data_IF_015148862266
#
_entry.id   IF_015148862266
#
_cell.length_a   1.000
_cell.length_b   1.000
_cell.length_c   1.000
_cell.angle_alpha   90.00
_cell.angle_beta   90.00
_cell.angle_gamma   90.00
#
_symmetry.space_group_name_H-M   'P 1'
#
loop_
_entity.id
_entity.type
_entity.pdbx_description
1 polymer ?
#
# COMPACT_ATOMS: atom_id res chain seq x y z
N UNK A 1 -19.62 -2.27 7.19
CA UNK A 1 -18.92 -1.78 7.10
C UNK A 1 -18.66 -0.47 7.85
N UNK A 2 -17.04 -0.53 7.82
CA UNK A 2 -16.11 0.97 8.34
C UNK A 2 -15.60 2.22 7.63
N UNK A 3 -15.77 3.64 7.40
CA UNK A 3 -15.16 4.06 6.74
C UNK A 3 -14.41 5.28 7.75
N UNK A 4 -12.90 4.70 6.96
CA UNK A 4 -12.32 6.06 7.60
C UNK A 4 -11.39 6.59 7.07
N UNK A 5 -11.22 8.19 6.92
CA UNK A 5 -10.40 9.68 6.49
C UNK A 5 -8.92 9.68 6.75
N UNK A 6 -8.07 8.44 6.28
CA UNK A 6 -6.36 8.70 6.32
C UNK A 6 -5.91 10.05 5.57
N UNK A 7 -5.24 10.89 6.60
CA UNK A 7 -4.27 12.08 6.25
C UNK A 7 -3.01 11.88 6.51
N UNK A 8 -2.41 11.63 5.44
CA UNK A 8 -0.52 11.72 5.35
C UNK A 8 0.19 12.62 5.03
N UNK A 9 0.51 13.75 5.64
CA UNK A 9 1.48 14.89 5.32
C UNK A 9 2.58 14.33 4.59
N UNK A 10 3.35 14.43 4.38
CA UNK A 10 4.91 14.38 3.55
C UNK A 10 5.64 15.88 3.24
N UNK A 11 6.66 15.84 3.31
CA UNK A 11 7.88 17.00 3.37
C UNK A 11 8.15 16.93 1.96
N UNK A 12 6.94 16.74 1.14
CA UNK A 12 7.21 16.37 -0.69
C UNK A 12 6.19 17.57 -1.26
N UNK A 13 6.28 17.60 -2.60
CA UNK A 13 5.40 17.98 -3.47
C UNK A 13 4.37 16.86 -3.94
N UNK A 14 3.23 17.50 -4.39
CA UNK A 14 2.63 16.58 -4.89
C UNK A 14 3.09 16.05 -6.16
N UNK A 15 3.96 16.64 -7.29
CA UNK A 15 4.47 16.39 -8.26
C UNK A 15 5.87 15.28 -8.16
N UNK A 16 6.54 15.53 -6.50
CA UNK A 16 7.63 14.51 -6.48
C UNK A 16 6.84 13.56 -5.90
N UNK A 17 6.11 13.14 -5.03
CA UNK A 17 5.15 12.21 -4.41
C UNK A 17 4.58 11.39 -5.88
N UNK A 18 4.37 11.78 -6.83
CA UNK A 18 4.05 10.90 -8.08
C UNK A 18 5.07 9.77 -8.51
N UNK A 19 6.12 10.52 -8.09
CA UNK A 19 7.39 9.36 -8.70
C UNK A 19 7.78 8.51 -7.80
N UNK A 20 8.02 9.57 -6.09
CA UNK A 20 8.46 8.89 -4.91
C UNK A 20 7.53 7.77 -4.72
N UNK A 21 5.79 7.52 -4.45
CA UNK A 21 5.14 6.47 -4.32
C UNK A 21 5.06 5.42 -5.74
N UNK A 22 5.69 5.50 -6.85
CA UNK A 22 5.92 4.49 -7.47
C UNK A 22 7.29 3.76 -7.40
N UNK A 23 8.30 4.23 -7.16
CA UNK A 23 9.59 3.44 -6.66
C UNK A 23 9.27 2.77 -5.12
N UNK A 24 8.95 3.21 -4.13
CA UNK A 24 8.23 2.97 -2.78
C UNK A 24 7.80 1.67 -3.24
N UNK A 25 6.31 1.57 -3.56
CA UNK A 25 5.45 0.30 -3.54
C UNK A 25 6.43 -0.72 -4.29
N UNK A 26 7.27 -0.52 -5.37
CA UNK A 26 8.11 -1.58 -5.99
C UNK A 26 8.76 -1.80 -5.25
N UNK A 27 10.10 -1.01 -4.71
CA UNK A 27 10.88 -1.59 -3.66
C UNK A 27 10.60 -2.33 -2.32
N UNK A 28 9.26 -1.77 -1.94
CA UNK A 28 8.73 -2.13 -0.89
C UNK A 28 8.21 -4.07 -1.11
N UNK A 29 7.14 -3.47 -2.26
CA UNK A 29 6.98 -5.44 -2.76
C UNK A 29 7.74 -6.17 -2.68
N UNK A 30 9.12 -5.59 -3.23
CA UNK A 30 10.49 -6.43 -3.48
C UNK A 30 10.85 -7.24 -2.07
N UNK A 31 11.08 -6.14 -1.20
CA UNK A 31 11.51 -6.23 0.47
C UNK A 31 11.01 -7.18 1.16
N UNK A 32 9.01 -7.46 0.97
CA UNK A 32 8.26 -7.61 1.62
C UNK A 32 7.89 -9.23 0.99
N UNK A 33 8.30 -9.15 -0.01
CA UNK A 33 8.20 -10.97 -0.86
C UNK A 33 9.61 -11.71 -0.59
N UNK A 34 9.24 -12.81 -0.51
CA UNK A 34 10.08 -13.78 0.09
C UNK A 34 9.50 -15.07 -0.17
N UNK A 35 10.33 -16.31 -0.47
CA UNK A 35 9.35 -17.99 -0.70
C UNK A 35 7.89 -18.42 -0.96
N UNK A 36 7.50 -17.32 -1.96
CA UNK A 36 6.26 -18.15 -2.30
C UNK A 36 5.27 -16.94 -0.98
N UNK A 37 5.39 -15.76 -0.54
CA UNK A 37 4.67 -15.01 0.14
C UNK A 37 4.88 -13.58 -0.44
N UNK A 38 3.95 -12.76 -0.27
CA UNK A 38 4.24 -11.60 -1.23
C UNK A 38 3.31 -11.28 -2.18
N UNK A 39 3.62 -10.26 -3.14
CA UNK A 39 3.42 -9.51 -3.59
C UNK A 39 3.84 -10.18 -5.26
N UNK A 40 2.65 -10.70 -6.04
CA UNK A 40 3.08 -11.29 -7.75
C UNK A 40 2.17 -10.12 -8.47
N UNK A 41 2.47 -9.30 -9.37
CA UNK A 41 1.75 -8.63 -10.11
C UNK A 41 1.61 -9.19 -11.61
N UNK A 42 0.30 -8.82 -11.53
CA UNK A 42 -0.56 -10.05 -12.70
C UNK A 42 -1.14 -9.07 -13.48
N UNK A 43 -1.12 -7.88 -13.93
CA UNK A 43 -1.46 -6.99 -14.33
C UNK A 43 -0.73 -5.75 -14.40
N UNK A 44 -0.12 -4.96 -14.85
CA UNK A 44 0.23 -3.00 -15.40
C UNK A 44 0.44 -2.89 -16.59
N UNK A 45 -0.97 -2.29 -17.07
CA UNK A 45 -1.08 -2.19 -18.57
C UNK A 45 -1.77 -0.43 -18.01
N UNK A 46 -1.10 0.88 -19.13
CA UNK A 46 -2.25 1.75 -19.60
C UNK A 46 -3.80 1.98 -19.22
N UNK A 47 -4.28 2.49 -18.94
CA UNK A 47 -5.80 2.18 -19.03
C UNK A 47 -6.30 3.67 -19.43
N UNK A 48 -7.38 3.80 -19.96
CA UNK A 48 -8.29 5.33 -20.39
C UNK A 48 -10.02 5.27 -19.57
N UNK A 49 -10.10 5.88 -18.83
CA UNK A 49 -11.36 5.78 -18.19
C UNK A 49 -11.93 7.20 -18.42
N UNK A 50 -13.61 6.98 -18.87
CA UNK A 50 -13.99 8.03 -19.72
C UNK A 50 -14.20 9.38 -18.51
N UNK A 51 -14.16 9.75 -17.53
CA UNK A 51 -14.22 10.61 -16.72
C UNK A 51 -13.06 11.01 -16.06
N UNK A 52 -12.06 9.96 -15.67
CA UNK A 52 -11.14 10.37 -15.42
C UNK A 52 -9.52 10.53 -16.51
N UNK A 53 -9.44 10.19 -17.11
CA UNK A 53 -9.07 10.34 -18.69
C UNK A 53 -7.93 8.89 -18.45
N UNK A 54 -6.95 9.67 -18.62
CA UNK A 54 -5.25 8.74 -19.00
C UNK A 54 -5.02 8.36 -17.54
N UNK A 55 -4.33 6.99 -17.07
CA UNK A 55 -4.12 6.40 -16.07
C UNK A 55 -3.61 5.28 -16.26
N UNK A 56 -3.20 4.40 -15.00
CA UNK A 56 -2.38 3.18 -14.89
C UNK A 56 -3.33 2.24 -14.92
N UNK A 57 -3.71 0.97 -14.71
CA UNK A 57 -3.90 0.20 -14.15
C UNK A 57 -3.53 -0.94 -13.85
N UNK A 58 -3.61 -1.53 -12.56
CA UNK A 58 -2.74 -2.79 -12.69
C UNK A 58 -3.48 -3.72 -11.13
N UNK A 59 -3.12 -4.90 -11.45
CA UNK A 59 -3.60 -6.09 -10.40
C UNK A 59 -2.59 -6.55 -10.04
N UNK A 60 -2.81 -7.03 -8.94
CA UNK A 60 -1.58 -7.74 -7.93
C UNK A 60 -2.40 -8.59 -7.04
N UNK A 61 -1.92 -9.95 -6.83
CA UNK A 61 -2.00 -11.15 -5.61
C UNK A 61 -1.37 -11.17 -4.76
N UNK A 62 -1.78 -10.83 -3.18
CA UNK A 62 -0.91 -10.54 -2.21
C UNK A 62 -1.24 -12.18 -1.48
N UNK A 63 0.00 -12.85 -1.49
CA UNK A 63 -0.12 -14.36 -0.73
C UNK A 63 0.59 -13.79 1.21
N UNK A 64 -0.84 -14.52 2.15
CA UNK A 64 -0.55 -14.05 3.07
C UNK A 64 -0.56 -15.22 4.20
N UNK A 65 -0.18 -16.13 3.68
CA UNK A 65 -0.32 -17.30 4.29
C UNK A 65 0.25 -17.81 5.81
N UNK A 66 1.28 -17.23 5.81
CA UNK A 66 2.40 -17.11 6.84
C UNK A 66 2.33 -15.96 7.76
N UNK A 67 1.50 -15.15 7.59
CA UNK A 67 1.18 -13.64 8.18
C UNK A 67 0.09 -14.49 9.24
N UNK A 68 -1.06 -15.24 9.22
CA UNK A 68 -2.32 -15.72 9.78
C UNK A 68 -1.11 -16.10 11.00
N UNK A 69 -2.20 -15.69 12.24
CA UNK A 69 -1.72 -16.66 13.91
C UNK A 69 -2.22 -17.81 13.25
N UNK A 70 -1.42 -18.49 14.59
CA UNK A 70 -1.18 -19.89 14.30
C UNK A 70 -3.01 -20.54 14.39
N UNK A 71 -4.07 -20.24 14.65
CA UNK A 71 -5.19 -20.97 15.40
C UNK A 71 -5.71 -20.13 13.96
N UNK A 72 -5.80 -19.69 13.20
CA UNK A 72 -6.42 -19.37 11.60
C UNK A 72 -5.57 -20.02 10.44
N UNK A 73 -4.17 -20.02 10.66
CA UNK A 73 -3.28 -21.18 9.45
C UNK A 73 -4.09 -22.53 9.95
N UNK A 74 -4.11 -23.16 10.93
CA UNK A 74 -4.89 -24.57 10.98
C UNK A 74 -6.64 -24.77 9.82
N UNK A 75 -7.07 -23.80 9.66
CA UNK A 75 -8.70 -23.75 9.66
C UNK A 75 -8.95 -22.79 8.52
N UNK A 76 -7.50 -21.91 7.79
CA UNK A 76 -8.53 -20.87 6.72
C UNK A 76 -7.52 -22.27 5.42
N UNK A 77 -7.66 -21.97 4.44
CA UNK A 77 -7.35 -22.69 3.07
C UNK A 77 -6.17 -21.44 2.43
N UNK A 78 -5.29 -21.98 1.70
CA UNK A 78 -4.71 -21.23 0.98
C UNK A 78 -5.45 -20.05 0.28
N UNK A 79 -4.83 -18.79 0.85
CA UNK A 79 -5.86 -17.85 -0.03
C UNK A 79 -4.80 -16.53 -0.34
N UNK A 80 -4.91 -15.36 -1.55
CA UNK A 80 -4.91 -14.35 -1.72
C UNK A 80 -5.58 -13.31 -1.29
N UNK A 81 -5.22 -12.28 -1.38
CA UNK A 81 -5.81 -10.51 -1.44
C UNK A 81 -5.29 -10.48 -2.95
N UNK A 82 -6.54 -10.09 -3.88
CA UNK A 82 -6.52 -9.45 -4.83
C UNK A 82 -6.71 -7.78 -4.63
N UNK A 83 -5.44 -7.45 -5.08
CA UNK A 83 -5.03 -5.78 -5.49
C UNK A 83 -5.55 -5.33 -6.82
N UNK A 84 -6.65 -4.63 -7.07
CA UNK A 84 -6.90 -4.03 -8.14
C UNK A 84 -6.89 -2.21 -7.67
N UNK A 85 -5.93 -1.64 -9.09
CA UNK A 85 -6.14 -0.27 -8.85
C UNK A 85 -5.91 0.44 -9.80
N UNK A 86 -6.44 1.68 -9.98
CA UNK A 86 -6.33 2.73 -11.31
C UNK A 86 -6.12 4.02 -10.72
N UNK A 87 -4.87 4.27 -11.25
CA UNK A 87 -3.93 5.63 -10.95
C UNK A 87 -4.48 6.28 -12.21
N UNK A 88 -4.60 7.59 -11.65
CA UNK A 88 -5.20 8.79 -12.30
C UNK A 88 -4.48 9.75 -11.96
N UNK A 89 -3.29 10.23 -11.37
CA UNK A 89 -2.41 10.44 -10.67
C UNK A 89 -3.03 12.21 -10.89
N UNK A 90 -3.27 12.83 -10.19
CA UNK A 90 -3.58 12.70 -8.39
C UNK A 90 -4.99 12.03 -7.95
N UNK A 91 -5.48 11.44 -8.53
CA UNK A 91 -6.61 10.60 -8.07
C UNK A 91 -6.47 8.93 -8.30
N UNK A 92 -6.68 8.18 -7.38
CA UNK A 92 -6.86 7.04 -6.84
C UNK A 92 -7.63 6.15 -6.60
N UNK A 93 -8.12 4.91 -7.47
CA UNK A 93 -9.02 3.94 -6.78
C UNK A 93 -8.29 2.81 -6.94
N UNK A 94 -8.37 1.90 -5.66
CA UNK A 94 -7.80 0.50 -5.17
C UNK A 94 -8.81 -0.30 -4.47
N UNK A 95 -8.66 -1.30 -5.21
CA UNK A 95 -10.39 -2.93 -4.38
C UNK A 95 -8.92 -3.37 -4.02
N UNK A 96 -9.87 -4.36 -2.75
CA UNK A 96 -8.91 -5.41 -2.45
C UNK A 96 -9.97 -6.60 -2.19
N UNK A 97 -10.30 -7.80 -2.87
CA UNK A 97 -10.98 -8.53 -2.09
C UNK A 97 -10.13 -9.90 -2.02
N UNK A 98 -10.93 -11.12 -1.41
CA UNK A 98 -10.22 -12.03 -1.26
C UNK A 98 -10.92 -13.19 -1.69
N UNK A 99 -9.60 -14.01 -2.16
CA UNK A 99 -10.20 -15.07 -2.76
C UNK A 99 -11.25 -16.78 -2.06
N UNK A 100 -10.85 -16.06 -0.42
CA UNK A 100 -11.01 -17.77 0.38
C UNK A 100 -12.73 -16.23 1.06
N UNK A 101 -13.12 -15.26 1.40
CA UNK A 101 -14.04 -14.89 1.52
C UNK A 101 -14.73 -13.52 1.08
N UNK A 102 -15.65 -14.13 0.27
CA UNK A 102 -15.83 -13.76 -0.86
C UNK A 102 -17.18 -12.31 -0.23
N UNK A 103 -16.87 -11.80 0.86
CA UNK A 103 -17.62 -10.87 1.39
C UNK A 103 -17.17 -10.09 2.29
N UNK A 104 -15.59 -10.22 2.08
CA UNK A 104 -14.74 -9.76 2.35
C UNK A 104 -14.29 -8.26 1.32
N UNK A 105 -14.45 -6.98 1.43
CA UNK A 105 -13.95 -5.80 0.40
C UNK A 105 -12.97 -4.93 1.20
N UNK A 106 -12.03 -4.22 0.38
CA UNK A 106 -11.55 -2.89 1.11
C UNK A 106 -11.52 -1.96 -0.39
N UNK A 107 -11.99 -0.38 -0.08
CA UNK A 107 -12.31 0.25 -1.32
C UNK A 107 -11.67 1.62 -0.79
N UNK A 108 -10.59 1.78 -1.39
CA UNK A 108 -9.71 3.01 -0.99
C UNK A 108 -9.69 4.17 -2.65
N UNK A 109 -9.90 5.07 -1.74
CA UNK A 109 -10.02 6.36 -2.71
C UNK A 109 -9.04 6.94 -2.37
N UNK A 110 -7.59 7.48 -3.42
CA UNK A 110 -6.58 8.49 -2.48
C UNK A 110 -6.92 9.76 -3.55
N UNK A 111 -7.09 10.33 -2.93
CA UNK A 111 -6.64 12.26 -3.70
C UNK A 111 -5.08 12.72 -3.05
N UNK A 112 -4.40 13.77 -3.88
CA UNK A 112 -3.24 14.25 -3.22
C UNK A 112 -3.38 15.96 -3.12
N UNK A 113 -3.06 16.70 -2.41
CA UNK A 113 -3.02 18.17 -2.33
C UNK A 113 -1.87 18.67 -2.08
N UNK A 114 -1.57 19.75 -2.15
CA UNK A 114 -0.13 20.31 -1.94
C UNK A 114 -0.47 21.38 -0.27
N UNK A 115 -1.09 20.53 0.66
CA UNK A 115 -1.27 21.39 1.81
C UNK A 115 -1.33 20.23 2.97
N UNK A 116 -1.60 20.71 4.28
CA UNK A 116 -0.75 20.06 5.38
C UNK A 116 -2.22 19.33 5.98
N UNK A 117 -2.95 18.72 4.89
CA UNK A 117 -4.16 18.00 5.59
C UNK A 117 -5.29 18.53 5.79
N UNK A 118 -5.52 19.58 5.63
CA UNK A 118 -6.48 20.79 6.18
C UNK A 118 -7.65 21.00 5.41
N UNK A 119 -8.18 20.35 3.94
CA UNK A 119 -9.17 19.95 3.02
C UNK A 119 -10.64 19.13 3.61
N UNK A 120 -11.20 19.69 4.36
CA UNK A 120 -11.99 18.80 5.09
C UNK A 120 -13.58 18.59 3.72
N UNK A 121 -13.44 19.23 3.05
CA UNK A 121 -14.74 18.63 2.05
C UNK A 121 -13.61 17.73 0.43
N UNK A 122 -12.44 17.45 0.65
CA UNK A 122 -12.07 16.55 -0.25
C UNK A 122 -12.61 15.33 -0.90
N UNK A 123 -13.59 14.75 0.10
CA UNK A 123 -14.57 13.31 0.01
C UNK A 123 -15.87 13.72 0.10
N UNK A 124 -16.51 14.90 -0.27
CA UNK A 124 -17.85 15.23 -0.47
C UNK A 124 -18.64 14.71 -0.95
N UNK A 125 -17.90 14.39 -2.31
CA UNK A 125 -18.80 13.67 -2.85
C UNK A 125 -19.02 12.14 -2.83
N UNK A 126 -18.15 11.86 -2.37
CA UNK A 126 -18.24 10.42 -2.45
C UNK A 126 -18.67 9.63 -0.66
N UNK A 127 -18.24 10.70 -0.01
CA UNK A 127 -19.29 10.44 1.31
C UNK A 127 -19.69 11.27 2.43
N UNK A 128 -20.42 11.98 1.50
CA UNK A 128 -21.05 13.65 2.14
C UNK A 128 -21.68 13.11 3.35
N UNK A 129 -22.77 12.21 3.35
CA UNK A 129 -23.49 11.78 4.27
C UNK A 129 -23.10 10.32 5.16
N UNK A 130 -21.61 10.25 5.49
CA UNK A 130 -21.49 9.03 5.60
C UNK A 130 -20.45 9.23 6.97
N UNK A 131 -20.55 8.90 8.19
CA UNK A 131 -20.04 9.38 9.34
C UNK A 131 -19.06 8.60 9.17
N UNK A 132 -17.95 9.80 9.29
CA UNK A 132 -16.42 9.15 8.85
C UNK A 132 -15.37 9.74 10.28
N UNK A 133 -14.34 9.04 10.59
CA UNK A 133 -13.33 9.20 11.84
C UNK A 133 -12.75 9.63 10.42
N UNK A 134 -12.09 10.54 10.94
CA UNK A 134 -10.49 11.09 10.38
C UNK A 134 -9.37 10.96 11.22
N UNK A 135 -8.33 10.50 10.50
CA UNK A 135 -7.01 9.89 10.99
C UNK A 135 -6.10 10.68 10.43
N UNK A 136 -5.42 11.28 11.49
CA UNK A 136 -3.88 12.11 11.05
C UNK A 136 -2.97 10.95 10.92
N UNK A 137 -2.14 10.72 10.28
CA UNK A 137 -0.70 9.83 10.56
C UNK A 137 0.81 10.47 10.55
N UNK A 138 0.92 10.59 11.93
CA UNK A 138 2.43 11.45 11.04
C UNK A 138 3.91 10.63 11.20
N UNK A 139 4.47 10.24 10.24
CA UNK A 139 5.52 9.50 9.67
C UNK A 139 6.78 9.74 10.60
N UNK A 140 6.90 10.78 11.30
CA UNK A 140 7.70 10.67 12.20
C UNK A 140 7.38 10.88 13.74
N UNK A 141 6.64 10.63 14.45
CA UNK A 141 5.44 10.31 15.37
C UNK A 141 4.81 9.41 15.87
N UNK A 142 4.08 8.66 15.15
CA UNK A 142 3.35 7.46 15.27
C UNK A 142 4.36 6.53 15.23
N UNK A 143 4.10 5.80 16.32
CA UNK A 143 4.62 3.79 16.51
C UNK A 143 4.10 3.10 15.03
N UNK A 144 4.95 2.94 15.00
CA UNK A 144 5.26 1.08 14.30
C UNK A 144 5.32 0.47 14.92
N UNK A 145 4.87 -1.31 14.81
CA UNK A 145 5.60 -2.31 14.88
C UNK A 145 7.15 -2.73 15.32
N UNK A 146 7.62 -3.11 16.57
CA UNK A 146 9.35 -3.47 16.10
C UNK A 146 9.72 -3.99 15.10
N UNK A 147 9.11 -4.86 14.79
CA UNK A 147 9.61 -5.86 13.70
C UNK A 147 9.91 -4.78 12.56
N UNK A 148 9.22 -3.87 11.85
CA UNK A 148 9.46 -3.14 10.83
C UNK A 148 10.10 -1.78 11.03
N UNK A 149 10.33 -1.84 12.54
CA UNK A 149 11.74 -0.81 12.41
C UNK A 149 13.05 -0.93 12.18
N UNK A 150 13.67 0.10 11.44
CA UNK A 150 15.05 0.26 10.68
C UNK A 150 15.40 1.93 10.93
N UNK A 151 16.21 2.04 11.83
CA UNK A 151 16.70 3.49 11.83
C UNK A 151 17.07 4.33 10.87
N UNK A 152 17.88 3.55 9.63
CA UNK A 152 17.63 4.20 8.36
C UNK A 152 16.32 4.47 8.06
N UNK A 153 15.52 4.20 8.01
CA UNK A 153 14.21 4.45 7.68
C UNK A 153 13.01 5.04 8.78
N UNK A 154 13.77 5.86 9.52
CA UNK A 154 13.00 6.86 10.33
C UNK A 154 13.63 8.51 9.81
N UNK A 155 12.17 9.04 9.90
CA UNK A 155 11.98 10.56 9.57
C UNK A 155 12.72 11.29 10.70
N UNK A 156 12.74 10.56 12.01
CA UNK A 156 13.52 11.22 12.90
C UNK A 156 15.21 11.70 12.94
N UNK A 157 15.64 10.13 12.29
CA UNK A 157 17.16 10.09 12.18
C UNK A 157 17.64 10.31 11.33
N UNK A 158 16.58 10.10 10.12
CA UNK A 158 17.24 10.51 8.44
C UNK A 158 16.80 11.99 8.39
N UNK A 159 18.16 12.22 6.97
CA UNK A 159 18.23 13.29 6.50
C UNK A 159 18.88 13.51 5.04
N UNK A 160 18.17 13.64 4.10
CA UNK A 160 18.21 13.17 2.83
C UNK A 160 19.19 14.44 2.44
N UNK A 161 20.71 14.23 1.71
CA UNK A 161 21.72 14.30 1.32
C UNK A 161 21.19 15.18 0.14
N UNK A 162 20.62 14.67 -0.70
CA UNK A 162 20.05 15.48 -2.35
C UNK A 162 19.25 16.89 -1.77
N UNK A 163 17.96 16.81 -1.00
CA UNK A 163 17.31 17.95 -1.18
C UNK A 163 17.75 18.10 0.32
N UNK A 164 18.36 18.38 1.48
CA UNK A 164 18.59 18.68 2.79
C UNK A 164 17.57 18.37 3.64
N UNK A 165 16.67 17.94 3.08
CA UNK A 165 14.92 17.65 4.18
C UNK A 165 15.14 16.67 5.33
N UNK A 166 14.69 16.81 6.06
CA UNK A 166 14.78 16.15 7.50
C UNK A 166 15.69 16.96 8.33
N UNK A 167 16.19 16.37 9.39
CA UNK A 167 15.10 15.39 10.40
C UNK A 167 14.13 15.87 10.68
N UNK A 168 12.88 14.88 11.00
CA UNK A 168 11.25 15.60 11.62
C UNK A 168 11.38 15.31 12.53
N UNK A 169 10.67 16.52 13.08
CA UNK A 169 10.86 16.51 14.69
C UNK A 169 8.68 16.66 14.83
N UNK A 170 8.70 16.41 16.28
CA UNK A 170 7.33 17.09 16.82
C UNK A 170 7.15 18.19 16.28
N UNK A 171 6.09 18.40 15.97
CA UNK A 171 5.32 19.87 15.13
C UNK A 171 5.73 20.18 13.66
N UNK A 172 6.38 19.07 12.87
CA UNK A 172 6.94 19.20 11.45
C UNK A 172 6.43 19.57 10.77
N UNK A 173 4.90 19.00 10.79
CA UNK A 173 3.52 19.42 9.60
C UNK A 173 3.45 21.31 9.64
N UNK A 174 3.99 21.93 10.43
CA UNK A 174 3.24 23.05 10.84
C UNK A 174 4.20 23.88 10.08
N UNK A 175 5.67 23.67 10.06
CA UNK A 175 6.91 24.60 9.83
C UNK A 175 7.76 23.95 8.45
N UNK A 176 7.41 22.52 8.10
CA UNK A 176 8.04 22.43 6.94
C UNK A 176 7.57 22.88 5.40
N UNK A 177 7.97 22.77 4.60
CA UNK A 177 8.15 23.14 3.40
C UNK A 177 9.07 22.52 2.26
N UNK A 178 8.80 22.34 1.02
CA UNK A 178 7.32 21.52 0.75
C UNK A 178 6.85 21.21 1.59
N UNK A 179 5.15 20.71 1.48
CA UNK A 179 4.32 19.89 2.10
C UNK A 179 2.99 19.91 1.19
N UNK A 180 3.19 18.56 0.85
CA UNK A 180 1.67 17.90 0.53
C UNK A 180 0.80 16.47 1.52
N UNK A 181 -0.38 16.76 1.62
CA UNK A 181 -1.17 15.61 2.50
C UNK A 181 -2.02 14.37 1.28
N UNK A 182 -1.95 12.97 1.41
CA UNK A 182 -2.16 12.53 0.95
C UNK A 182 -3.90 12.00 1.58
N UNK A 183 -4.71 12.21 1.32
CA UNK A 183 -6.22 12.10 2.40
C UNK A 183 -6.52 10.59 1.02
N UNK A 184 -6.87 9.42 2.36
CA UNK A 184 -7.16 8.31 1.76
C UNK A 184 -8.48 7.52 2.49
N UNK A 185 -9.38 7.52 1.76
CA UNK A 185 -10.40 7.44 2.32
C UNK A 185 -10.80 6.14 1.88
N UNK A 186 -11.08 5.21 3.28
CA UNK A 186 -10.51 3.62 3.31
C UNK A 186 -12.11 3.34 3.94
N UNK A 187 -13.01 2.42 2.99
CA UNK A 187 -13.88 1.96 3.12
C UNK A 187 -13.44 -0.03 3.88
N UNK A 188 -13.91 -0.99 4.60
CA UNK A 188 -13.58 -1.76 4.98
C UNK A 188 -14.69 -2.69 5.40
N UNK A 189 -15.55 -3.60 4.04
CA UNK A 189 -16.73 -4.59 4.19
C UNK A 189 -16.45 -5.35 4.73
N UNK A 190 -17.12 -5.99 5.89
CA UNK A 190 -16.82 -7.75 6.34
C UNK A 190 -18.72 -8.39 6.41
N UNK A 191 -19.24 -8.70 6.02
CA UNK A 191 -20.73 -9.28 6.29
C UNK A 191 -20.55 -10.67 6.59
N UNK A 192 -19.72 -10.99 8.03
CA UNK A 192 -20.09 -12.17 8.74
C UNK A 192 -20.88 -11.87 9.81
N UNK A 193 -21.45 -12.92 10.45
CA UNK A 193 -22.69 -12.71 11.82
C UNK A 193 -21.71 -12.88 12.97
N UNK A 194 -21.83 -11.98 13.85
CA UNK A 194 -20.89 -11.52 14.87
C UNK A 194 -19.43 -11.53 14.87
N UNK A 195 -18.85 -11.29 13.77
CA UNK A 195 -17.38 -11.13 13.44
C UNK A 195 -16.98 -9.46 12.89
N UNK A 196 -18.47 -9.41 12.34
CA UNK A 196 -18.24 -7.83 11.35
C UNK A 196 -16.98 -7.01 11.75
N UNK A 197 -17.60 -5.83 13.34
CA UNK A 197 -17.18 -5.36 13.51
C UNK A 197 -15.44 -5.49 13.83
N UNK A 198 -15.38 -6.58 14.56
CA UNK A 198 -13.85 -6.83 14.91
C UNK A 198 -12.83 -6.56 14.07
N UNK A 199 -13.47 -8.03 12.79
CA UNK A 199 -12.78 -7.80 11.82
C UNK A 199 -12.49 -6.65 10.71
N UNK A 200 -13.32 -5.75 11.09
CA UNK A 200 -13.70 -4.21 10.45
C UNK A 200 -12.56 -3.72 10.89
N UNK A 201 -12.10 -3.27 12.17
CA UNK A 201 -11.65 -2.77 13.60
C UNK A 201 -10.31 -3.07 13.14
N UNK A 202 -10.16 -4.17 13.05
CA UNK A 202 -8.12 -4.94 12.72
C UNK A 202 -7.79 -4.86 11.21
N UNK A 203 -8.90 -4.74 10.29
CA UNK A 203 -8.27 -4.27 8.97
C UNK A 203 -8.27 -3.11 8.91
N UNK A 204 -8.76 -2.26 9.87
CA UNK A 204 -8.15 -0.70 9.45
C UNK A 204 -6.96 -0.30 10.62
N UNK A 205 -6.71 -1.63 11.43
CA UNK A 205 -5.26 -1.06 11.88
C UNK A 205 -4.16 -1.83 11.24
N UNK A 206 -4.40 -2.76 10.51
CA UNK A 206 -3.25 -2.82 9.85
C UNK A 206 -3.17 -2.30 8.21
N UNK A 207 -4.40 -1.61 7.95
CA UNK A 207 -4.31 -0.49 6.57
C UNK A 207 -3.17 0.68 7.37
N UNK A 208 -3.57 0.92 8.50
CA UNK A 208 -2.89 2.02 9.00
C UNK A 208 -1.16 2.24 9.61
N UNK A 209 -1.25 0.79 9.82
CA UNK A 209 0.28 0.39 9.74
C UNK A 209 1.07 0.54 8.80
N UNK A 210 0.37 -0.19 7.45
CA UNK A 210 0.97 -0.09 6.44
C UNK A 210 0.82 0.94 5.32
N UNK A 211 -0.04 1.82 5.67
CA UNK A 211 0.39 3.10 5.18
C UNK A 211 1.31 4.24 6.16
N UNK A 212 1.47 4.06 7.47
CA UNK A 212 2.66 4.60 7.95
C UNK A 212 4.20 3.73 7.63
N UNK A 213 3.98 3.08 7.53
CA UNK A 213 5.20 2.29 7.02
C UNK A 213 5.66 2.63 5.75
N UNK A 214 4.78 2.48 4.92
CA UNK A 214 5.01 3.15 3.44
C UNK A 214 5.43 4.31 3.23
N UNK A 215 4.70 5.12 3.62
CA UNK A 215 5.18 6.77 4.03
C UNK A 215 6.28 7.56 4.37
N UNK A 216 7.01 6.40 5.61
CA UNK A 216 8.10 6.49 6.00
C UNK A 216 9.21 5.74 5.37
N UNK A 217 9.13 5.06 4.33
CA UNK A 217 10.05 4.48 3.73
C UNK A 217 9.81 5.66 2.41
N UNK A 218 8.62 5.99 1.68
CA UNK A 218 8.88 7.16 0.71
C UNK A 218 9.87 8.19 1.16
N UNK A 219 9.78 8.49 1.97
CA UNK A 219 10.49 9.73 2.69
C UNK A 219 12.32 9.03 2.69
N UNK A 220 12.22 8.00 3.74
CA UNK A 220 13.40 7.50 4.29
C UNK A 220 14.21 7.43 2.47
N UNK A 221 13.52 7.24 1.62
CA UNK A 221 14.24 6.64 0.49
C UNK A 221 14.40 7.49 -0.80
N UNK A 222 14.15 8.77 -0.28
CA UNK A 222 14.20 10.37 -0.88
C UNK A 222 15.60 10.70 -1.72
N UNK A 223 15.97 9.93 -1.21
CA UNK A 223 17.45 10.37 -2.21
C UNK A 223 17.82 9.30 -3.34
N UNK A 224 17.33 8.11 -3.44
CA UNK A 224 16.96 6.98 -4.21
C UNK A 224 16.39 7.48 -5.64
N UNK A 225 14.95 8.11 -5.28
CA UNK A 225 14.45 8.22 -6.17
C UNK A 225 14.30 10.06 -7.15
N UNK A 226 14.66 10.80 -6.23
CA UNK A 226 14.35 12.40 -6.25
C UNK A 226 14.78 12.40 -7.43
N UNK A 227 15.94 12.51 -8.14
CA UNK A 227 16.31 12.58 -9.63
C UNK A 227 15.68 11.97 -10.77
N UNK A 228 14.73 10.72 -10.33
CA UNK A 228 14.04 9.81 -11.11
C UNK A 228 13.47 10.82 -12.17
N UNK A 229 13.18 10.37 -13.58
CA UNK A 229 12.32 10.96 -14.13
C UNK A 229 10.89 9.74 -14.17
N UNK A 230 9.68 10.35 -14.33
CA UNK A 230 8.60 9.38 -14.47
C UNK A 230 9.26 8.11 -15.65
N UNK A 231 9.44 8.22 -16.72
CA UNK A 231 10.29 7.14 -17.60
C UNK A 231 11.15 6.51 -17.01
N UNK A 232 12.21 6.82 -15.81
CA UNK A 232 13.14 6.40 -15.17
C UNK A 232 11.93 5.04 -13.88
N UNK A 233 11.37 5.93 -12.92
CA UNK A 233 10.73 5.32 -12.33
C UNK A 233 9.84 3.86 -13.05
N UNK A 234 9.24 4.21 -14.31
CA UNK A 234 8.62 3.02 -14.51
C UNK A 234 9.46 2.17 -15.32
N UNK A 235 10.56 2.17 -15.58
CA UNK A 235 11.43 1.02 -15.51
C UNK A 235 11.97 0.26 -14.70
N UNK A 236 12.18 1.16 -13.57
CA UNK A 236 12.53 0.65 -12.39
C UNK A 236 11.27 -0.28 -11.58
N UNK A 237 10.42 0.35 -11.94
CA UNK A 237 8.89 -0.44 -11.71
C UNK A 237 8.99 -1.73 -12.33
N UNK A 238 8.88 -2.11 -13.80
CA UNK A 238 9.27 -2.97 -14.44
C UNK A 238 10.04 -3.96 -13.69
N UNK A 239 11.05 -3.68 -14.18
CA UNK A 239 12.16 -4.25 -13.56
C UNK A 239 12.42 -4.98 -11.98
N UNK A 240 11.38 -4.21 -11.63
CA UNK A 240 11.23 -4.63 -9.63
C UNK A 240 9.98 -5.75 -9.49
N UNK A 241 8.98 -5.58 -10.71
CA UNK A 241 8.19 -6.63 -10.47
C UNK A 241 8.19 -7.97 -10.96
N UNK A 242 9.73 -8.29 -12.32
CA UNK A 242 10.00 -9.26 -12.63
C UNK A 242 10.65 -9.80 -11.48
N UNK A 243 11.52 -9.07 -11.16
CA UNK A 243 12.37 -9.63 -10.12
C UNK A 243 11.90 -9.81 -8.88
N UNK A 244 10.29 -9.63 -8.19
CA UNK A 244 9.59 -10.37 -7.06
C UNK A 244 8.84 -11.02 -7.36
N UNK A 245 7.85 -10.76 -9.18
CA UNK A 245 7.34 -12.19 -9.46
C UNK A 245 8.03 -13.70 -9.28
N UNK A 246 9.37 -13.73 -10.05
CA UNK A 246 10.54 -14.35 -10.09
C UNK A 246 10.76 -15.26 -8.44
N UNK A 247 10.88 -14.41 -7.68
CA UNK A 247 10.95 -14.64 -5.99
C UNK A 247 9.68 -15.81 -5.60
N UNK A 248 8.64 -15.10 -5.97
CA UNK A 248 6.93 -15.52 -5.13
C UNK A 248 7.08 -16.68 -6.11
N UNK A 249 6.92 -16.74 -7.86
CA UNK A 249 6.28 -17.89 -8.50
C UNK A 249 7.01 -19.10 -8.61
N UNK A 250 8.65 -18.92 -8.64
CA UNK A 250 9.75 -20.25 -8.86
C UNK A 250 9.48 -20.85 -8.33
N UNK A 251 8.79 -21.22 -6.52
CA UNK A 251 8.21 -22.33 -6.15
C UNK A 251 6.49 -22.64 -6.19
N UNK A 252 5.94 -22.29 -6.74
CA UNK A 252 4.57 -22.34 -7.07
C UNK A 252 4.59 -23.40 -8.37
N UNK A 253 5.44 -22.94 -9.23
CA UNK A 253 5.79 -24.61 -10.22
C UNK A 253 6.12 -26.31 -9.43
N UNK A 254 7.07 -25.75 -8.44
CA UNK A 254 7.83 -26.75 -7.65
C UNK A 254 6.67 -27.90 -6.81
N UNK A 255 5.93 -26.77 -6.49
CA UNK A 255 4.86 -27.44 -5.94
C UNK A 255 4.21 -28.26 -5.66
N UNK A 256 3.55 -27.58 -7.51
CA UNK A 256 2.56 -28.10 -8.31
C UNK A 256 3.23 -29.09 -8.99
N UNK A 257 4.44 -29.69 -9.84
CA UNK A 257 4.93 -30.47 -10.10
C UNK A 257 5.34 -31.72 -9.38
N UNK A 258 5.37 -31.14 -7.74
CA UNK A 258 5.52 -32.54 -6.73
C UNK A 258 4.26 -33.15 -6.40
N UNK A 259 2.99 -32.32 -6.78
CA UNK A 259 1.86 -32.41 -6.53
C UNK A 259 1.21 -33.60 -7.55
N UNK A 260 1.68 -33.31 -8.71
CA UNK A 260 1.17 -34.37 -9.92
C UNK A 260 2.64 -35.42 -10.20
N UNK A 261 3.59 -35.55 -9.49
CA UNK A 261 4.48 -36.62 -9.65
C UNK A 261 3.85 -37.63 -8.97
N UNK A 262 3.73 -37.31 -7.82
CA UNK A 262 2.97 -37.69 -6.38
C UNK A 262 1.74 -38.50 -6.70
N UNK A 263 0.96 -37.59 -7.33
CA UNK A 263 -0.25 -38.08 -7.89
C UNK A 263 0.09 -39.61 -9.43
N UNK A 264 1.06 -39.23 -10.08
CA UNK A 264 0.97 -40.39 -11.38
C UNK A 264 2.33 -41.31 -10.52
N UNK A 265 2.35 -41.40 -9.84
CA UNK A 265 3.46 -42.55 -8.86
C UNK A 265 2.49 -43.43 -8.20
N UNK A 266 1.31 -42.59 -8.14
CA UNK A 266 0.06 -43.60 -7.13
C UNK A 266 -0.86 -44.83 -7.70
N UNK A 267 -0.61 -44.54 -9.29
CA UNK A 267 -1.42 -45.60 -10.03
C UNK A 267 -0.52 -46.86 -10.69
#
# INVERSE_FOLDING_TARGET
MLLKEYRICMPLTVAEYKIGQLYMISKHSHEQSDRGEGVEVVQNEPFEDPHHGNGQFTEKRVYLNSNLPSWARAVVPRFYVTEKAWNYYPYTITEYTCSFLPKFSIHIETKYEDNKGSNNSIFDNEAKDLEREVCFIDIACDEIPERYYKESEDPKHFKSEKTGRGQLREGWRDSHQPIMCSYKLVTVKFEVWGLQTRVEQFVHKVVRDILLIGHRQAFAWVDEWYDMTMDDVREYEKNMHEQTNIKVCNQHSSTVDEIESQAQTST
#
